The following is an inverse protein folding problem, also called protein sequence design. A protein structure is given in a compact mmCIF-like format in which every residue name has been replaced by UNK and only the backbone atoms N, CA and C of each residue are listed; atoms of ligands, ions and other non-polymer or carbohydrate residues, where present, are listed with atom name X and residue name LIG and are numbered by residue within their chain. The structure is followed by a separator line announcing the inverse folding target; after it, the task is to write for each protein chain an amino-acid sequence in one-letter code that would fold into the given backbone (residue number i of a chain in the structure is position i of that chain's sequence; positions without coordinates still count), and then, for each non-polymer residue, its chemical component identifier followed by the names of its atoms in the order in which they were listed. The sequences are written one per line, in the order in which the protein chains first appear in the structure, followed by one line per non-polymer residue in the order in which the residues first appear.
data_IF_885450952065
#
_entry.id   IF_885450952065
#
_cell.length_a   1.000
_cell.length_b   1.000
_cell.length_c   1.000
_cell.angle_alpha   90.00
_cell.angle_beta   90.00
_cell.angle_gamma   90.00
#
_symmetry.space_group_name_H-M   'P 1'
#
loop_
_entity.id
_entity.type
_entity.pdbx_description
1 polymer ?
#
# COMPACT_ATOMS: atom_id res chain seq x y z
N UNK A 1 3.60 -20.84 -7.23
CA UNK A 1 3.62 -19.53 -8.42
C UNK A 1 2.99 -18.22 -8.03
N UNK A 2 1.55 -18.52 -8.31
CA UNK A 2 0.71 -17.74 -7.63
C UNK A 2 0.58 -16.85 -6.84
N UNK A 3 1.09 -17.00 -5.40
CA UNK A 3 1.85 -16.74 -4.61
C UNK A 3 2.17 -16.05 -4.03
N UNK A 4 4.14 -16.45 -4.93
CA UNK A 4 4.94 -14.90 -5.10
C UNK A 4 4.24 -14.06 -5.57
N UNK A 5 3.33 -14.03 -6.92
CA UNK A 5 3.47 -13.00 -7.47
C UNK A 5 2.13 -11.93 -6.82
N UNK A 6 0.89 -12.45 -5.95
CA UNK A 6 0.45 -11.71 -5.38
C UNK A 6 1.49 -10.74 -4.44
N UNK A 7 1.96 -11.41 -3.59
CA UNK A 7 2.77 -10.68 -2.77
C UNK A 7 3.93 -9.57 -3.11
N UNK A 8 4.55 -9.75 -4.63
CA UNK A 8 5.24 -9.15 -5.55
C UNK A 8 4.17 -8.10 -5.59
N UNK A 9 2.98 -8.48 -6.08
CA UNK A 9 2.14 -7.01 -6.67
C UNK A 9 1.83 -6.21 -5.10
N UNK A 10 1.62 -6.57 -3.85
CA UNK A 10 1.40 -6.25 -2.68
C UNK A 10 2.88 -5.12 -2.08
N UNK A 11 3.71 -5.63 -2.77
CA UNK A 11 5.44 -5.31 -2.74
C UNK A 11 5.19 -3.61 -3.49
N UNK A 12 4.85 -4.25 -4.73
CA UNK A 12 4.71 -2.69 -6.02
C UNK A 12 3.74 -1.68 -5.21
N UNK A 13 2.55 -2.09 -4.80
CA UNK A 13 1.82 -1.28 -4.37
C UNK A 13 2.01 -0.25 -3.21
N UNK A 14 2.57 -0.94 -2.19
CA UNK A 14 3.57 -0.52 -1.07
C UNK A 14 4.69 0.69 -1.55
N UNK A 15 5.66 0.17 -2.54
CA UNK A 15 6.44 1.12 -3.37
C UNK A 15 5.85 2.40 -3.87
N UNK A 16 4.57 2.30 -4.17
CA UNK A 16 3.85 2.99 -5.18
C UNK A 16 2.68 4.04 -3.97
N UNK A 17 2.43 3.78 -2.80
CA UNK A 17 2.22 4.21 -1.86
C UNK A 17 2.93 4.89 -1.44
N UNK A 18 3.93 4.56 -0.79
CA UNK A 18 4.95 5.23 -0.21
C UNK A 18 5.59 6.10 -1.29
N UNK A 19 5.76 6.24 -2.45
CA UNK A 19 6.02 6.90 -3.24
C UNK A 19 5.02 8.52 -3.26
N UNK A 20 3.71 7.78 -3.31
CA UNK A 20 3.04 8.92 -3.43
C UNK A 20 2.81 10.02 -1.98
N UNK A 21 3.28 9.26 -0.81
CA UNK A 21 3.00 9.36 0.56
C UNK A 21 4.32 10.24 0.89
N UNK A 22 5.16 10.22 0.04
CA UNK A 22 6.76 11.12 0.32
C UNK A 22 6.46 12.57 -0.93
N UNK A 23 6.07 12.12 -1.50
CA UNK A 23 6.20 13.35 -2.67
C UNK A 23 4.26 14.01 -2.27
N UNK A 24 3.60 14.00 -2.07
CA UNK A 24 1.95 14.46 -1.38
C UNK A 24 1.57 14.06 -0.28
N UNK A 25 2.09 14.16 1.13
CA UNK A 25 2.03 13.52 2.49
C UNK A 25 0.76 14.24 2.71
N UNK A 26 -0.36 15.23 2.04
CA UNK A 26 -1.39 15.51 2.96
C UNK A 26 -2.61 14.84 2.81
N UNK A 27 -3.04 13.61 2.02
CA UNK A 27 -3.50 12.98 2.70
C UNK A 27 -3.82 12.31 3.96
N UNK A 28 -2.13 11.70 3.70
CA UNK A 28 -1.63 10.51 4.70
C UNK A 28 -1.42 11.55 6.52
N UNK A 29 -1.42 13.23 6.11
CA UNK A 29 -1.31 14.05 7.38
C UNK A 29 -2.70 13.57 8.15
N UNK A 30 -3.65 14.24 7.55
CA UNK A 30 -5.22 14.01 7.76
C UNK A 30 -5.38 12.56 8.68
N UNK A 31 -5.13 11.38 7.77
CA UNK A 31 -5.67 10.15 7.92
C UNK A 31 -4.78 10.14 9.57
N UNK A 32 -3.24 10.13 9.56
CA UNK A 32 -2.22 10.39 10.75
C UNK A 32 -3.20 11.04 12.37
N UNK A 33 -3.67 12.40 11.76
CA UNK A 33 -4.42 13.27 13.00
C UNK A 33 -5.41 12.64 13.60
N UNK A 34 -6.18 12.29 11.99
CA UNK A 34 -7.13 11.61 13.32
C UNK A 34 -7.60 10.16 13.83
N UNK A 35 -5.89 9.48 13.44
CA UNK A 35 -5.80 8.24 14.41
C UNK A 35 -5.03 8.49 15.66
N UNK A 36 -3.56 9.63 15.67
CA UNK A 36 -2.59 9.88 16.39
C UNK A 36 -3.07 11.21 16.91
N UNK A 37 -4.28 11.98 16.97
CA UNK A 37 -4.17 13.38 17.40
C UNK A 37 -2.79 14.56 16.52
N UNK A 38 -1.75 14.97 17.62
CA UNK A 38 -0.84 15.87 17.47
C UNK A 38 0.09 15.59 16.52
N UNK A 39 0.51 14.21 16.68
CA UNK A 39 1.72 13.19 15.84
C UNK A 39 1.34 12.91 14.70
N UNK A 40 0.15 13.36 13.87
CA UNK A 40 0.00 13.78 12.75
C UNK A 40 0.87 14.78 12.27
N UNK A 41 2.37 14.55 11.64
CA UNK A 41 2.56 15.33 11.13
C UNK A 41 3.00 15.02 9.97
N UNK A 42 3.81 16.28 9.18
CA UNK A 42 4.62 16.17 7.45
C UNK A 42 5.60 14.71 7.68
N UNK A 43 6.28 15.02 9.25
CA UNK A 43 7.71 14.89 8.81
C UNK A 43 6.86 12.90 9.34
N UNK A 44 6.06 12.75 10.29
CA UNK A 44 5.44 11.48 10.31
C UNK A 44 5.06 10.70 9.23
N UNK A 45 4.37 11.41 8.01
CA UNK A 45 3.63 10.90 6.81
C UNK A 45 4.71 10.49 5.82
N UNK A 46 6.12 11.48 5.65
CA UNK A 46 6.94 10.97 5.08
C UNK A 46 7.69 9.78 5.57
N UNK A 47 8.15 9.85 6.86
CA UNK A 47 8.94 8.90 7.30
C UNK A 47 8.05 7.46 7.00
N UNK A 48 6.74 7.68 7.29
CA UNK A 48 6.20 6.46 6.94
C UNK A 48 6.08 6.04 5.24
N UNK A 49 5.67 6.66 4.42
CA UNK A 49 5.82 6.79 3.36
C UNK A 49 7.95 6.21 2.80
N UNK A 50 8.30 6.52 3.61
CA UNK A 50 9.86 6.02 3.26
C UNK A 50 10.07 4.81 4.15
N UNK A 51 8.92 4.16 4.91
CA UNK A 51 9.17 3.06 5.51
C UNK A 51 8.74 2.30 4.17
N UNK A 52 7.37 2.29 4.00
CA UNK A 52 6.74 1.47 3.18
C UNK A 52 7.69 1.69 1.89
N UNK A 53 8.16 2.44 0.90
CA UNK A 53 9.12 2.61 -0.01
C UNK A 53 10.14 1.36 0.81
N UNK A 54 11.06 1.44 1.43
CA UNK A 54 11.93 0.59 2.21
C UNK A 54 11.76 -0.65 1.93
N UNK A 55 10.48 -1.44 2.71
CA UNK A 55 10.23 -2.57 2.75
C UNK A 55 9.50 -3.36 1.24
N UNK A 56 8.46 -2.24 0.37
CA UNK A 56 8.30 -2.83 -0.50
C UNK A 56 9.89 -3.25 -1.28
N UNK A 57 11.00 -2.01 -1.69
CA UNK A 57 12.02 -2.08 -2.16
C UNK A 57 12.63 -3.84 -2.00
N UNK A 58 13.25 -3.67 -0.74
CA UNK A 58 14.09 -4.55 0.31
C UNK A 58 12.98 -6.09 -0.53
N UNK A 59 12.04 -6.39 -0.42
CA UNK A 59 11.19 -7.62 -0.78
C UNK A 59 11.34 -7.87 -2.08
N UNK A 60 11.40 -6.59 -2.92
CA UNK A 60 11.74 -7.08 -5.04
C UNK A 60 13.19 -6.92 -4.83
N UNK A 61 13.86 -6.39 -3.97
CA UNK A 61 15.54 -6.67 -4.48
C UNK A 61 16.19 -7.97 -4.04
N UNK A 62 15.62 -8.22 -2.58
CA UNK A 62 16.38 -8.98 -1.81
C UNK A 62 14.89 -10.10 -1.42
N UNK A 63 14.00 -10.98 -2.42
CA UNK A 63 13.21 -11.74 -1.59
C UNK A 63 13.63 -12.60 -0.80
N UNK A 64 12.65 -13.01 0.55
CA UNK A 64 13.14 -13.94 1.23
C UNK A 64 12.02 -14.01 2.90
N UNK A 65 12.41 -14.84 3.87
CA UNK A 65 11.53 -15.18 4.68
C UNK A 65 11.84 -13.84 5.61
N UNK A 66 12.63 -13.19 5.65
CA UNK A 66 12.65 -11.74 6.36
C UNK A 66 11.66 -10.31 5.86
N UNK A 67 11.97 -10.23 4.55
CA UNK A 67 11.41 -9.34 3.89
C UNK A 67 9.65 -10.00 4.06
N UNK A 68 9.80 -11.27 3.51
CA UNK A 68 8.06 -11.57 3.35
C UNK A 68 7.18 -11.23 5.51
N UNK A 69 7.89 -11.48 5.97
CA UNK A 69 7.90 -10.98 7.42
C UNK A 69 7.55 -9.55 7.80
N UNK A 70 8.52 -8.88 7.25
CA UNK A 70 8.22 -7.50 7.32
C UNK A 70 7.00 -7.14 6.80
N UNK A 71 7.05 -7.51 5.64
CA UNK A 71 5.79 -7.47 4.79
C UNK A 71 4.36 -7.82 5.45
N UNK A 72 4.46 -9.02 6.24
CA UNK A 72 2.84 -9.43 6.46
C UNK A 72 3.21 -8.36 7.95
N UNK A 73 3.43 -8.16 8.68
CA UNK A 73 3.52 -7.11 9.68
C UNK A 73 3.11 -5.73 9.48
N UNK A 74 3.70 -5.37 8.34
CA UNK A 74 3.15 -4.01 7.69
C UNK A 74 1.66 -3.79 7.24
N UNK A 75 1.38 -5.21 5.88
CA UNK A 75 0.17 -4.92 5.74
C UNK A 75 -1.21 -5.56 6.34
N UNK A 76 -0.52 -6.13 7.94
CA UNK A 76 -1.60 -6.22 9.37
C UNK A 76 -1.57 -4.98 9.76
N UNK A 77 -1.01 -4.24 9.88
CA UNK A 77 -0.94 -3.24 10.34
C UNK A 77 -1.75 -1.98 9.64
N UNK A 78 -1.99 -1.79 8.33
CA UNK A 78 -2.33 -1.48 7.70
C UNK A 78 -3.92 -1.71 7.35
N UNK A 79 -4.42 -2.90 7.74
CA UNK A 79 -5.48 -3.34 7.79
C UNK A 79 -6.39 -3.27 9.07
N UNK A 80 -5.72 -3.53 10.15
CA UNK A 80 -6.05 -2.49 11.20
C UNK A 80 -6.42 -0.95 11.25
N UNK A 81 -5.58 -0.69 10.30
CA UNK A 81 -5.71 1.33 10.31
C UNK A 81 -7.28 1.18 9.48
N UNK A 82 -6.84 0.38 8.24
CA UNK A 82 -8.23 0.94 7.80
C UNK A 82 -9.59 0.62 8.40
N UNK A 83 -9.61 -0.60 9.31
CA UNK A 83 -10.26 -1.08 10.03
C UNK A 83 -11.01 0.21 10.93
N UNK A 84 -9.75 0.88 11.34
CA UNK A 84 -10.52 1.91 12.46
C UNK A 84 -10.92 3.28 11.64
N UNK A 85 -9.95 4.00 10.71
CA UNK A 85 -10.09 4.62 10.20
C UNK A 85 -11.75 5.10 9.29
N UNK A 86 -12.26 3.55 9.01
CA UNK A 86 -13.35 2.85 8.22
C UNK A 86 -14.54 3.58 9.59
N UNK A 87 -14.47 3.83 10.66
CA UNK A 87 -15.10 4.00 11.55
C UNK A 87 -15.24 5.63 11.23
N UNK A 88 -14.52 6.50 10.84
CA UNK A 88 -14.24 7.49 10.69
C UNK A 88 -14.64 8.42 9.48
N UNK A 89 -14.83 9.45 9.55
CA UNK A 89 -15.29 10.45 8.03
C UNK A 89 -14.30 10.33 7.52
N UNK A 90 -12.96 9.81 7.52
CA UNK A 90 -11.67 10.21 7.33
C UNK A 90 -11.13 9.48 6.06
N UNK A 91 -10.58 9.92 4.89
CA UNK A 91 -10.44 9.30 4.17
C UNK A 91 -8.73 8.30 4.05
N UNK A 92 -8.23 7.50 3.49
CA UNK A 92 -7.19 6.41 3.87
C UNK A 92 -6.06 7.32 4.14
N UNK A 93 -5.68 8.04 3.09
CA UNK A 93 -4.45 8.79 2.99
C UNK A 93 -3.25 7.70 2.29
N UNK A 94 -3.78 6.84 2.26
CA UNK A 94 -2.74 5.39 1.45
C UNK A 94 -1.83 5.73 0.43
N UNK A 95 -2.38 6.67 -0.71
CA UNK A 95 -1.87 6.83 -2.07
C UNK A 95 -1.54 8.73 -2.07
N UNK A 96 -1.59 9.31 -1.02
CA UNK A 96 -1.42 10.98 -0.37
C UNK A 96 -3.03 11.64 -0.87
N UNK A 97 -3.93 11.27 -1.02
CA UNK A 97 -5.42 11.70 -1.21
C UNK A 97 -5.79 11.22 0.32
N UNK A 98 -6.84 12.87 0.03
CA UNK A 98 -7.97 12.92 1.83
C UNK A 98 -9.07 11.98 1.05
N UNK A 99 -8.84 11.93 0.24
CA UNK A 99 -10.21 11.53 -0.38
C UNK A 99 -10.89 9.70 -0.64
N UNK A 100 -10.24 9.05 -0.77
CA UNK A 100 -10.47 7.78 -0.99
C UNK A 100 -11.06 7.19 0.24
N UNK A 101 -12.44 6.95 0.15
CA UNK A 101 -12.90 6.40 0.92
C UNK A 101 -12.61 4.68 1.38
N UNK A 102 -12.99 4.70 2.68
CA UNK A 102 -12.29 3.12 2.90
C UNK A 102 -13.20 2.08 2.91
N UNK A 103 -13.70 1.23 1.84
CA UNK A 103 -14.33 0.31 1.70
C UNK A 103 -14.30 -1.28 2.58
N UNK A 104 -15.01 -1.96 2.54
CA UNK A 104 -14.63 -3.54 3.15
C UNK A 104 -13.76 -4.31 2.43
N UNK A 105 -13.88 -3.87 1.30
CA UNK A 105 -12.74 -4.52 -0.11
C UNK A 105 -11.66 -4.22 -0.35
N UNK A 106 -11.26 -2.53 0.72
CA UNK A 106 -10.00 -1.98 0.81
C UNK A 106 -9.82 -3.14 2.17
N UNK A 107 -9.98 -2.74 3.23
CA UNK A 107 -9.16 -3.99 4.34
C UNK A 107 -8.64 -5.35 3.61
N UNK A 108 -10.40 -6.50 3.03
CA UNK A 108 -9.97 -7.15 3.04
C UNK A 108 -8.97 -7.51 2.25
N UNK A 109 -8.66 -7.11 0.92
CA UNK A 109 -8.01 -6.75 0.31
C UNK A 109 -6.36 -6.98 0.62
N UNK A 110 -6.08 -5.90 1.53
CA UNK A 110 -4.96 -5.38 2.38
C UNK A 110 -4.77 -6.69 3.02
N UNK A 111 -5.48 -6.94 3.75
CA UNK A 111 -5.70 -8.49 4.77
C UNK A 111 -4.95 -9.49 4.14
N UNK A 112 -6.02 -9.55 2.53
CA UNK A 112 -5.40 -11.23 1.83
C UNK A 112 -3.46 -11.01 1.30
N UNK A 113 -3.49 -9.56 1.35
CA UNK A 113 -1.97 -9.17 1.15
C UNK A 113 -1.26 -9.70 2.09
N UNK A 114 -1.58 -9.47 3.32
CA UNK A 114 -0.98 -9.73 4.47
C UNK A 114 -0.49 -10.87 4.67
N UNK A 115 -1.73 -11.52 4.95
CA UNK A 115 -1.78 -13.57 4.37
C UNK A 115 -1.10 -13.82 3.54
N UNK A 116 -1.12 -13.72 2.17
CA UNK A 116 0.08 -13.97 1.22
C UNK A 116 1.07 -14.04 1.26
N UNK A 117 1.76 -13.17 2.04
CA UNK A 117 2.80 -12.40 2.48
C UNK A 117 3.90 -13.53 3.80
N UNK A 118 2.27 -14.12 4.52
CA UNK A 118 3.15 -14.94 5.98
C UNK A 118 2.87 -16.13 5.61
N UNK A 119 2.28 -16.92 4.68
CA UNK A 119 2.52 -17.95 3.70
C UNK A 119 3.89 -17.57 2.70
N UNK A 120 4.28 -16.69 2.07
CA UNK A 120 5.41 -16.64 1.78
C UNK A 120 6.67 -17.05 2.55
N UNK A 121 6.59 -16.46 3.91
CA UNK A 121 7.64 -16.68 4.85
C UNK A 121 8.37 -18.26 4.47
N UNK A 122 7.35 -18.95 4.36
CA UNK A 122 7.66 -20.91 4.28
C UNK A 122 8.42 -21.25 3.53
N UNK A 123 8.20 -20.19 2.05
CA UNK A 123 8.97 -20.76 0.95
C UNK A 123 10.17 -20.56 1.02
N UNK A 124 10.76 -21.42 0.57
CA UNK A 124 12.75 -21.35 0.04
C UNK A 124 12.96 -20.37 -0.85
N UNK A 125 14.10 -19.60 -0.41
CA UNK A 125 14.54 -18.51 -1.00
C UNK A 125 15.09 -18.65 -2.33
N UNK A 126 15.15 -19.81 -2.44
CA UNK A 126 15.72 -19.61 -3.92
C UNK A 126 14.67 -20.26 -4.94
N UNK A 127 13.25 -19.75 -4.95
CA UNK A 127 12.31 -19.70 -5.60
C UNK A 127 11.95 -18.41 -6.04
N UNK A 128 12.94 -17.51 -5.87
CA UNK A 128 12.23 -16.12 -6.12
C UNK A 128 12.73 -15.11 -7.35
N UNK A 129 13.78 -15.14 -7.55
CA UNK A 129 14.63 -14.81 -8.72
C UNK A 129 13.97 -14.57 -10.13
N UNK A 130 13.84 -15.66 -10.17
CA UNK A 130 12.63 -15.96 -11.72
C UNK A 130 11.14 -15.82 -11.67
N UNK A 131 10.57 -15.32 -10.66
CA UNK A 131 9.20 -14.74 -10.63
C UNK A 131 9.06 -13.16 -10.54
N UNK A 132 10.21 -12.49 -10.44
CA UNK A 132 10.00 -11.04 -10.69
C UNK A 132 10.41 -10.20 -12.14
N UNK A 133 11.12 -11.55 -12.88
CA UNK A 133 11.14 -10.93 -14.28
C UNK A 133 10.00 -11.56 -15.06
N UNK A 134 9.35 -12.55 -14.30
CA UNK A 134 8.11 -13.10 -15.19
C UNK A 134 7.04 -12.16 -14.50
N UNK A 135 6.90 -11.57 -13.59
CA UNK A 135 5.42 -10.87 -13.44
C UNK A 135 5.98 -9.18 -13.51
N UNK A 136 5.85 -8.99 -14.83
CA UNK A 136 5.70 -7.50 -14.98
C UNK A 136 3.95 -6.92 -15.16
N UNK A 137 4.26 -7.13 -13.48
CA UNK A 137 2.74 -6.82 -12.91
C UNK A 137 2.28 -5.31 -12.89
N UNK A 138 2.57 -4.48 -13.75
CA UNK A 138 1.80 -3.15 -14.04
C UNK A 138 1.19 -2.59 -14.24
N UNK A 139 0.31 -3.65 -14.85
CA UNK A 139 -1.16 -3.23 -15.27
C UNK A 139 -2.13 -4.01 -14.16
N UNK A 140 -1.01 -5.03 -13.25
CA UNK A 140 -2.30 -5.90 -11.96
C UNK A 140 -2.59 -4.72 -11.53
N UNK A 141 -1.03 -3.81 -10.46
CA UNK A 141 -1.33 -2.52 -9.69
C UNK A 141 -1.53 -1.38 -10.24
N UNK A 142 -1.97 -1.20 -11.53
CA UNK A 142 -2.56 0.31 -12.12
C UNK A 142 -4.09 -0.17 -12.14
N UNK A 143 -4.14 -1.41 -12.37
CA UNK A 143 -5.78 -2.01 -12.50
C UNK A 143 -6.70 -2.18 -11.17
N UNK A 144 -5.83 -1.86 -10.45
CA UNK A 144 -6.60 -2.33 -9.34
C UNK A 144 -6.34 -0.77 -8.35
N UNK A 145 -5.54 0.01 -9.03
CA UNK A 145 -5.84 1.49 -8.78
C UNK A 145 -7.17 2.58 -9.01
N UNK A 146 -7.69 1.81 -10.30
CA UNK A 146 -8.89 1.69 -10.89
C UNK A 146 -10.04 0.86 -10.10
N UNK A 147 -9.62 -0.15 -9.42
CA UNK A 147 -10.92 -0.54 -8.79
C UNK A 147 -11.04 0.33 -7.44
N UNK A 148 -9.85 0.77 -6.94
CA UNK A 148 -9.94 1.58 -5.53
C UNK A 148 -10.09 3.02 -5.71
N UNK A 149 -10.09 3.63 -6.78
CA UNK A 149 -10.43 5.00 -6.70
C UNK A 149 -11.64 4.82 -7.34
N UNK A 150 -12.37 5.07 -6.66
CA UNK A 150 -14.05 5.64 -7.84
C UNK A 150 -13.70 6.75 -9.02
N UNK A 151 -14.05 6.04 -10.10
CA UNK A 151 -13.71 7.02 -11.45
C UNK A 151 -13.93 8.67 -11.37
N UNK A 152 -15.25 8.99 -10.53
CA UNK A 152 -15.21 10.32 -10.11
C UNK A 152 -14.44 11.32 -9.87
N UNK A 153 -13.16 10.61 -8.68
CA UNK A 153 -11.93 11.33 -8.23
C UNK A 153 -11.01 11.50 -9.26
N UNK A 154 -10.77 10.45 -10.40
CA UNK A 154 -9.71 10.30 -11.41
C UNK A 154 -10.22 11.59 -12.27
N UNK A 155 -11.78 11.86 -12.78
CA UNK A 155 -11.97 13.01 -13.13
C UNK A 155 -12.35 14.69 -12.34
N UNK A 156 -12.19 14.50 -11.39
CA UNK A 156 -11.99 15.77 -10.63
C UNK A 156 -10.48 16.58 -11.06
N UNK A 157 -9.89 15.40 -10.81
CA UNK A 157 -8.09 15.92 -10.89
C UNK A 157 -8.00 16.17 -12.04
N UNK A 158 -8.64 15.50 -12.85
CA UNK A 158 -8.03 15.86 -14.95
C UNK A 158 -8.37 17.17 -15.38
N UNK A 159 -10.25 17.75 -14.14
CA UNK A 159 -10.43 18.44 -14.52
C UNK A 159 -10.15 20.14 -14.06
N UNK A 160 -8.99 20.06 -12.88
CA UNK A 160 -8.40 20.78 -12.36
C UNK A 160 -6.82 21.10 -12.98
N UNK A 161 -6.73 20.20 -13.66
CA UNK A 161 -5.25 20.00 -14.46
C UNK A 161 -5.73 21.05 -16.04
N UNK A 162 -6.68 21.04 -16.35
CA UNK A 162 -7.63 21.64 -17.50
C UNK A 162 -7.94 22.95 -17.74
N UNK A 163 -7.88 23.63 -16.80
CA UNK A 163 -8.38 24.94 -15.85
C UNK A 163 -7.11 25.83 -15.73
#
# INVERSE_FOLDING_TARGET
MLMLAVVASGAWLLVAAGVAKVLRPDGTISALKSLLGPIGSRAAARLLGGLELALGGLFLIMPGPVPAAMLTGWFLALSLTALRIRRSDTGCGCFGTAETEVTWGHVLITLLLGLSSAAAVMLPAETVPRLLLAASAIPAALGWYGLLVPLPALRSDLRALRA
#
